data_IF_358082688614
#
_entry.id   IF_358082688614
#
_cell.length_a   1.000
_cell.length_b   1.000
_cell.length_c   1.000
_cell.angle_alpha   90.00
_cell.angle_beta   90.00
_cell.angle_gamma   90.00
#
_symmetry.space_group_name_H-M   'P 1'
#
loop_
_entity.id
_entity.type
_entity.pdbx_description
1 polymer ?
#
# COMPACT_ATOMS: atom_id res chain seq x y z
N UNK A 1 -28.57 -18.56 -42.83
CA UNK A 1 -27.28 -19.07 -42.48
C UNK A 1 -26.52 -19.19 -41.06
N UNK A 2 -26.78 -19.51 -40.51
CA UNK A 2 -25.70 -20.04 -39.58
C UNK A 2 -26.32 -20.68 -38.09
N UNK A 3 -26.61 -21.63 -38.66
CA UNK A 3 -26.73 -22.99 -38.04
C UNK A 3 -26.03 -23.91 -38.17
N UNK A 4 -25.19 -24.71 -38.21
CA UNK A 4 -24.24 -26.27 -38.79
C UNK A 4 -22.95 -26.55 -38.02
N UNK A 5 -22.33 -25.38 -37.62
CA UNK A 5 -20.59 -25.43 -36.89
C UNK A 5 -20.19 -26.74 -35.97
N UNK A 6 -21.43 -26.68 -35.44
CA UNK A 6 -21.21 -27.73 -34.15
C UNK A 6 -21.24 -29.37 -33.73
N UNK A 7 -21.39 -29.71 -34.90
CA UNK A 7 -21.60 -31.05 -35.08
C UNK A 7 -21.09 -31.98 -35.71
N UNK A 8 -19.30 -31.91 -35.60
CA UNK A 8 -18.25 -32.27 -36.22
C UNK A 8 -17.16 -32.15 -34.88
N UNK A 9 -17.00 -33.01 -34.16
CA UNK A 9 -16.22 -33.20 -33.61
C UNK A 9 -16.13 -34.63 -32.77
N UNK A 10 -15.27 -35.30 -33.30
CA UNK A 10 -14.49 -36.78 -32.46
C UNK A 10 -15.70 -37.63 -32.34
N UNK A 11 -15.95 -38.75 -32.74
CA UNK A 11 -16.05 -40.00 -32.37
C UNK A 11 -14.60 -40.26 -32.11
N UNK A 12 -14.37 -40.55 -30.85
CA UNK A 12 -13.20 -41.14 -30.31
C UNK A 12 -13.76 -42.59 -29.58
N UNK A 13 -13.03 -43.50 -30.46
CA UNK A 13 -13.32 -45.43 -29.99
C UNK A 13 -12.88 -45.23 -28.56
N UNK A 14 -12.98 -46.57 -27.86
CA UNK A 14 -12.21 -46.56 -26.92
C UNK A 14 -11.11 -46.65 -26.69
N UNK A 15 -9.57 -46.72 -26.86
CA UNK A 15 -8.50 -47.31 -26.75
C UNK A 15 -8.19 -47.96 -25.64
N UNK A 16 -8.08 -48.97 -26.00
CA UNK A 16 -7.06 -49.89 -24.28
C UNK A 16 -6.25 -48.79 -23.85
N UNK A 17 -6.13 -48.73 -22.80
CA UNK A 17 -4.58 -47.84 -22.05
C UNK A 17 -3.28 -48.38 -22.33
N UNK A 18 -2.37 -47.12 -23.43
CA UNK A 18 -1.12 -48.51 -23.15
C UNK A 18 -0.49 -48.67 -22.35
N UNK A 19 0.40 -49.52 -22.21
CA UNK A 19 1.19 -49.92 -20.57
C UNK A 19 2.23 -49.09 -20.67
N UNK A 20 3.20 -48.36 -19.75
CA UNK A 20 3.60 -47.67 -19.71
C UNK A 20 5.17 -47.98 -20.06
N UNK A 21 5.04 -49.60 -19.11
CA UNK A 21 6.46 -50.65 -19.12
C UNK A 21 6.38 -50.82 -21.14
N UNK A 22 5.70 -50.85 -21.88
CA UNK A 22 6.17 -51.10 -23.16
C UNK A 22 7.31 -50.38 -24.16
N UNK A 23 7.41 -49.09 -23.50
CA UNK A 23 8.11 -47.82 -24.17
C UNK A 23 9.81 -47.92 -23.75
N UNK A 24 9.82 -48.63 -22.67
CA UNK A 24 11.34 -48.86 -21.88
C UNK A 24 12.28 -48.84 -22.82
N UNK A 25 13.46 -48.45 -23.32
CA UNK A 25 14.55 -48.62 -24.07
C UNK A 25 15.36 -49.72 -23.14
N UNK A 26 14.91 -50.07 -21.84
CA UNK A 26 16.05 -51.44 -21.23
C UNK A 26 15.45 -52.87 -20.99
N UNK A 27 16.06 -53.59 -21.82
CA UNK A 27 15.78 -54.93 -22.60
C UNK A 27 15.18 -55.63 -20.90
N UNK A 28 15.77 -55.59 -20.06
CA UNK A 28 15.27 -56.13 -18.68
C UNK A 28 14.28 -55.81 -18.06
N UNK A 29 13.62 -54.15 -18.22
CA UNK A 29 12.19 -53.51 -17.79
C UNK A 29 11.00 -54.46 -18.84
N UNK A 30 11.70 -53.60 -20.01
CA UNK A 30 10.49 -54.22 -21.01
C UNK A 30 10.39 -55.75 -20.72
N UNK A 31 11.19 -56.73 -21.20
CA UNK A 31 10.88 -58.35 -20.59
C UNK A 31 10.19 -58.60 -19.41
N UNK A 32 10.21 -57.48 -18.49
CA UNK A 32 9.36 -57.64 -17.05
C UNK A 32 8.06 -57.48 -17.09
N UNK A 33 7.93 -56.31 -18.23
CA UNK A 33 6.58 -55.76 -18.27
C UNK A 33 5.37 -56.21 -18.04
N UNK A 34 5.03 -57.56 -18.24
CA UNK A 34 4.16 -58.71 -17.82
C UNK A 34 4.15 -59.29 -15.97
N UNK A 35 4.96 -59.64 -15.58
CA UNK A 35 5.54 -59.79 -14.47
C UNK A 35 4.99 -58.83 -13.26
N UNK A 36 5.56 -57.37 -13.67
CA UNK A 36 5.19 -56.20 -13.07
C UNK A 36 3.81 -55.81 -12.99
N UNK A 37 3.16 -56.11 -14.07
CA UNK A 37 1.73 -55.82 -14.08
C UNK A 37 0.95 -56.59 -13.18
N UNK A 38 1.45 -58.28 -13.10
CA UNK A 38 1.15 -59.49 -12.43
C UNK A 38 1.12 -59.08 -11.26
N UNK A 39 2.25 -58.10 -10.72
CA UNK A 39 2.62 -57.85 -9.69
C UNK A 39 1.52 -56.92 -8.82
N UNK A 40 1.37 -55.89 -9.39
CA UNK A 40 0.37 -54.94 -9.07
C UNK A 40 -0.80 -55.19 -8.80
N UNK A 41 -1.43 -56.26 -9.74
CA UNK A 41 -2.99 -56.80 -9.46
C UNK A 41 -3.11 -57.82 -8.48
N UNK A 42 -1.96 -58.34 -8.09
CA UNK A 42 -1.80 -59.69 -7.03
C UNK A 42 -1.85 -58.61 -5.42
N UNK A 43 -1.54 -57.55 -5.50
CA UNK A 43 -1.81 -56.77 -4.73
C UNK A 43 -3.15 -56.51 -3.70
N UNK A 44 -3.78 -56.24 -5.29
CA UNK A 44 -5.65 -55.96 -5.12
C UNK A 44 -6.16 -57.30 -5.04
N UNK A 45 -5.88 -58.37 -5.19
CA UNK A 45 -6.47 -59.87 -4.67
C UNK A 45 -6.71 -60.16 -3.23
N UNK A 46 -7.86 -59.85 -2.31
CA UNK A 46 -7.97 -60.04 -1.21
C UNK A 46 -8.49 -61.53 -0.91
N UNK A 47 -9.27 -62.13 -2.43
CA UNK A 47 -9.09 -63.86 -2.00
C UNK A 47 -9.00 -64.23 -3.14
N UNK A 48 -8.56 -65.61 -3.41
CA UNK A 48 -8.10 -66.13 -4.24
C UNK A 48 -8.45 -67.86 -3.67
N UNK A 49 -9.43 -68.59 -4.47
CA UNK A 49 -9.73 -70.01 -4.72
C UNK A 49 -8.46 -71.02 -4.57
N UNK A 50 -7.79 -70.23 -5.75
CA UNK A 50 -6.33 -71.55 -5.83
C UNK A 50 -5.39 -70.63 -6.35
N UNK A 51 -4.28 -70.81 -5.04
CA UNK A 51 -3.42 -70.16 -4.81
C UNK A 51 -2.60 -70.91 -5.89
N UNK A 52 -2.33 -72.14 -5.68
CA UNK A 52 -1.65 -72.76 -6.82
C UNK A 52 -1.77 -72.79 -8.58
N UNK A 53 -2.99 -72.36 -8.55
CA UNK A 53 -3.03 -72.11 -10.46
C UNK A 53 -2.01 -70.99 -10.80
N UNK A 54 -2.38 -69.25 -9.75
CA UNK A 54 -1.52 -68.17 -9.79
C UNK A 54 -0.51 -68.30 -9.94
N UNK A 55 0.05 -69.47 -8.93
CA UNK A 55 2.00 -69.58 -8.51
C UNK A 55 1.98 -70.52 -10.58
N UNK A 56 1.44 -71.46 -11.01
CA UNK A 56 1.44 -71.70 -12.07
C UNK A 56 1.62 -71.24 -13.12
N UNK A 57 1.06 -69.80 -13.21
CA UNK A 57 1.20 -68.78 -14.29
C UNK A 57 2.07 -68.16 -14.17
N UNK A 58 2.72 -67.59 -13.14
CA UNK A 58 3.50 -66.89 -12.54
C UNK A 58 5.28 -67.44 -13.31
N UNK A 59 5.48 -69.00 -12.70
CA UNK A 59 6.52 -69.93 -12.96
C UNK A 59 6.40 -69.56 -14.78
N UNK A 60 5.27 -69.63 -15.35
CA UNK A 60 5.21 -70.18 -16.86
C UNK A 60 5.80 -68.43 -17.25
N UNK A 61 5.18 -67.87 -16.62
CA UNK A 61 5.91 -65.69 -17.18
C UNK A 61 6.92 -65.38 -16.77
N UNK A 62 7.65 -66.04 -15.61
CA UNK A 62 8.91 -66.13 -15.31
C UNK A 62 10.04 -66.73 -16.29
N UNK A 63 9.85 -67.89 -17.20
CA UNK A 63 10.39 -68.61 -17.99
C UNK A 63 10.46 -67.84 -19.03
N UNK A 64 8.98 -66.98 -19.32
CA UNK A 64 8.91 -66.12 -20.42
C UNK A 64 9.60 -64.75 -20.68
N UNK A 65 9.62 -64.38 -19.24
CA UNK A 65 10.84 -63.30 -19.00
C UNK A 65 12.41 -63.55 -19.59
N UNK A 66 12.69 -64.75 -18.97
CA UNK A 66 13.85 -65.21 -19.29
C UNK A 66 14.22 -65.73 -20.91
N UNK A 67 13.41 -65.59 -21.92
CA UNK A 67 13.95 -65.73 -23.44
C UNK A 67 13.18 -64.21 -23.83
N UNK A 68 12.29 -63.46 -23.60
CA UNK A 68 12.34 -62.13 -23.77
C UNK A 68 13.38 -61.11 -23.00
N UNK A 69 13.88 -61.59 -22.31
CA UNK A 69 15.28 -60.60 -21.83
C UNK A 69 15.70 -61.16 -22.88
N UNK A 70 16.14 -62.64 -22.82
CA UNK A 70 17.60 -62.79 -24.12
C UNK A 70 17.51 -62.59 -25.33
N UNK A 71 16.14 -62.49 -25.93
CA UNK A 71 15.80 -62.14 -27.40
C UNK A 71 16.29 -60.18 -27.37
N UNK A 72 15.82 -59.47 -25.82
CA UNK A 72 16.00 -58.18 -26.66
C UNK A 72 17.63 -58.25 -25.88
N UNK A 73 18.44 -58.67 -26.12
CA UNK A 73 19.82 -58.69 -25.54
C UNK A 73 20.34 -58.68 -24.45
N UNK A 74 19.50 -58.92 -23.34
CA UNK A 74 20.17 -59.05 -22.03
C UNK A 74 21.27 -60.25 -21.45
N UNK A 75 22.51 -60.19 -21.10
CA UNK A 75 23.45 -60.70 -20.96
C UNK A 75 22.13 -62.27 -19.63
N UNK A 76 23.53 -63.17 -19.73
CA UNK A 76 23.03 -64.55 -18.71
C UNK A 76 22.86 -63.98 -17.37
N UNK A 77 24.10 -63.27 -17.13
CA UNK A 77 24.30 -62.83 -15.93
C UNK A 77 23.45 -62.12 -15.33
N UNK A 78 22.72 -61.13 -16.10
CA UNK A 78 22.04 -59.74 -15.83
C UNK A 78 20.07 -60.84 -15.91
N UNK A 79 20.16 -62.18 -16.48
CA UNK A 79 18.68 -62.58 -16.79
C UNK A 79 18.63 -63.13 -15.09
N UNK A 80 19.83 -63.53 -14.74
CA UNK A 80 19.63 -64.63 -13.63
C UNK A 80 19.38 -64.08 -12.50
N UNK A 81 20.20 -62.70 -12.42
CA UNK A 81 20.27 -61.90 -11.24
C UNK A 81 18.48 -60.82 -11.54
N UNK A 82 18.15 -60.70 -12.40
CA UNK A 82 16.81 -60.10 -12.64
C UNK A 82 15.54 -61.16 -12.17
N UNK A 83 15.81 -62.20 -13.01
CA UNK A 83 14.64 -62.85 -12.08
C UNK A 83 14.82 -64.08 -10.65
N UNK A 84 16.22 -63.51 -10.09
CA UNK A 84 16.19 -64.02 -8.77
C UNK A 84 15.23 -63.07 -8.03
N UNK A 85 15.53 -61.52 -8.46
CA UNK A 85 14.86 -60.10 -8.10
C UNK A 85 13.28 -60.20 -7.87
N UNK A 86 13.00 -60.40 -9.54
CA UNK A 86 11.68 -60.68 -9.98
C UNK A 86 11.11 -61.57 -9.16
N UNK A 87 11.14 -63.08 -8.45
CA UNK A 87 11.03 -64.15 -7.56
C UNK A 87 10.69 -63.13 -6.40
N UNK A 88 11.45 -63.23 -6.03
CA UNK A 88 11.75 -62.26 -4.78
C UNK A 88 10.50 -61.36 -4.53
N UNK A 89 10.55 -60.27 -5.07
CA UNK A 89 8.95 -59.11 -4.90
C UNK A 89 8.13 -59.39 -5.37
N UNK A 90 8.00 -60.91 -6.28
CA UNK A 90 6.71 -61.63 -7.04
C UNK A 90 6.08 -62.17 -5.29
N UNK A 91 7.17 -63.10 -5.04
CA UNK A 91 6.81 -63.76 -3.48
C UNK A 91 6.15 -62.60 -2.09
N UNK A 92 7.27 -61.56 -2.49
CA UNK A 92 7.00 -61.03 -0.88
C UNK A 92 5.51 -60.45 -1.04
N UNK A 93 5.05 -59.77 -2.91
CA UNK A 93 4.16 -59.48 -3.14
C UNK A 93 2.68 -60.39 -2.61
N UNK A 94 2.52 -61.24 -2.82
CA UNK A 94 2.16 -62.51 -2.53
C UNK A 94 1.92 -62.67 -0.99
N UNK A 95 3.37 -62.57 -0.36
CA UNK A 95 2.96 -62.87 1.24
C UNK A 95 2.48 -61.95 1.72
N UNK A 96 2.38 -60.51 1.58
CA UNK A 96 1.45 -59.27 1.94
C UNK A 96 -0.28 -59.52 1.65
N UNK A 97 -0.31 -60.40 0.57
CA UNK A 97 -2.01 -60.68 0.58
C UNK A 97 -2.59 -61.39 2.02
N UNK A 98 -3.70 -61.76 2.19
CA UNK A 98 -4.62 -62.71 3.19
C UNK A 98 -4.17 -64.23 2.74
N UNK A 99 -4.56 -64.34 1.65
CA UNK A 99 -4.12 -65.48 1.62
C UNK A 99 -2.61 -66.04 0.93
N UNK A 100 -1.88 -65.12 0.65
CA UNK A 100 -0.68 -65.90 0.70
C UNK A 100 0.09 -65.75 1.89
N UNK A 101 -0.06 -65.80 3.09
CA UNK A 101 0.51 -66.09 4.76
C UNK A 101 0.42 -67.16 4.98
N UNK A 102 -0.69 -67.97 4.37
CA UNK A 102 -0.89 -69.43 5.27
C UNK A 102 -1.26 -70.04 3.98
N UNK A 103 -0.69 -71.18 3.11
CA UNK A 103 -0.98 -72.30 2.50
C UNK A 103 0.64 -72.66 1.79
N UNK A 104 0.06 -72.76 0.54
CA UNK A 104 1.00 -73.97 -0.51
C UNK A 104 1.98 -72.36 -0.97
N UNK A 105 1.83 -71.29 -0.94
CA UNK A 105 2.58 -70.35 -1.57
C UNK A 105 4.04 -69.89 -0.84
N UNK A 106 3.94 -70.46 1.00
CA UNK A 106 5.03 -70.37 1.65
C UNK A 106 6.04 -71.56 1.48
N UNK A 107 5.13 -72.83 1.26
CA UNK A 107 5.93 -74.00 0.92
C UNK A 107 6.77 -74.13 -0.58
N UNK A 108 6.02 -73.38 -1.68
CA UNK A 108 6.76 -73.50 -2.92
C UNK A 108 6.39 -71.99 -3.32
N UNK A 109 7.61 -71.07 -2.80
CA UNK A 109 7.70 -70.10 -3.60
C UNK A 109 8.30 -70.14 -5.02
N UNK A 110 8.20 -68.70 -5.70
CA UNK A 110 8.77 -68.62 -6.91
C UNK A 110 10.40 -68.85 -6.72
N UNK A 111 11.07 -68.12 -5.78
CA UNK A 111 12.30 -68.62 -5.31
C UNK A 111 13.30 -69.43 -5.08
N UNK A 112 12.06 -70.52 -4.58
CA UNK A 112 12.30 -71.74 -3.90
C UNK A 112 12.79 -72.45 -4.94
N UNK A 113 11.64 -72.27 -6.43
CA UNK A 113 11.75 -73.29 -7.34
C UNK A 113 12.75 -73.03 -8.16
N UNK A 114 12.88 -71.37 -8.47
CA UNK A 114 14.41 -71.01 -9.36
C UNK A 114 15.74 -71.14 -8.74
N UNK A 115 15.65 -70.64 -7.29
CA UNK A 115 17.11 -70.42 -7.21
C UNK A 115 17.11 -71.34 -5.82
N UNK A 116 16.69 -72.13 -5.41
CA UNK A 116 16.26 -73.28 -4.36
C UNK A 116 16.88 -72.12 -2.76
N UNK A 117 16.57 -70.95 -3.41
CA UNK A 117 16.35 -70.10 -1.94
C UNK A 117 14.96 -69.81 -1.00
N UNK A 118 15.21 -69.57 0.31
CA UNK A 118 14.03 -69.35 0.90
C UNK A 118 13.53 -67.49 1.43
N UNK A 119 14.69 -67.45 1.57
CA UNK A 119 14.63 -65.62 2.20
C UNK A 119 15.14 -64.73 1.27
N UNK A 120 14.67 -64.11 0.28
CA UNK A 120 15.62 -63.27 -0.97
C UNK A 120 15.77 -61.61 -0.67
N UNK A 121 15.11 -61.69 0.53
CA UNK A 121 14.71 -59.88 0.69
C UNK A 121 16.18 -59.08 1.15
N UNK A 122 17.02 -59.95 1.91
CA UNK A 122 18.98 -59.33 2.13
C UNK A 122 19.57 -59.65 0.73
N UNK A 123 19.53 -60.45 0.15
CA UNK A 123 20.39 -60.64 -0.62
C UNK A 123 20.45 -59.79 -1.70
N UNK A 124 18.76 -59.77 -1.80
CA UNK A 124 18.64 -58.30 -3.22
C UNK A 124 18.98 -56.83 -3.26
N UNK A 125 19.44 -56.79 -1.87
CA UNK A 125 19.84 -55.31 -1.34
C UNK A 125 21.83 -55.18 -1.08
N UNK A 126 22.26 -56.75 -1.19
CA UNK A 126 23.24 -57.13 -0.90
C UNK A 126 23.57 -57.11 -2.54
N UNK A 127 23.05 -57.75 -3.61
CA UNK A 127 22.98 -57.58 -5.17
C UNK A 127 23.25 -55.96 -5.43
N UNK A 128 22.03 -55.51 -5.03
CA UNK A 128 22.20 -53.94 -5.61
C UNK A 128 23.16 -53.49 -4.90
N UNK A 129 23.81 -53.32 -3.55
CA UNK A 129 24.97 -52.83 -3.07
C UNK A 129 26.09 -52.95 -4.62
N UNK A 130 26.21 -54.14 -5.09
CA UNK A 130 27.33 -54.74 -5.42
C UNK A 130 27.21 -54.29 -7.09
N UNK A 131 25.79 -54.34 -7.67
CA UNK A 131 25.90 -53.55 -8.85
C UNK A 131 26.05 -52.16 -8.76
N UNK A 132 25.65 -51.17 -7.69
CA UNK A 132 25.89 -49.73 -7.65
C UNK A 132 27.37 -49.36 -7.65
N UNK A 133 28.38 -50.04 -7.47
CA UNK A 133 29.98 -50.27 -7.78
C UNK A 133 30.41 -50.09 -9.07
N UNK A 134 29.51 -50.55 -9.83
CA UNK A 134 29.81 -50.66 -11.38
C UNK A 134 28.83 -49.98 -12.00
N UNK A 135 27.98 -49.04 -11.95
CA UNK A 135 26.49 -48.65 -12.03
C UNK A 135 26.71 -48.68 -14.16
N UNK A 136 27.72 -48.13 -14.75
CA UNK A 136 27.84 -48.33 -16.68
C UNK A 136 27.22 -49.35 -16.58
N UNK A 137 28.08 -50.92 -15.90
CA UNK A 137 28.17 -52.00 -16.44
C UNK A 137 26.50 -52.64 -16.54
N UNK A 138 25.62 -52.22 -15.26
CA UNK A 138 24.59 -52.85 -14.94
C UNK A 138 23.54 -52.28 -14.42
N UNK A 139 23.40 -51.22 -15.56
CA UNK A 139 22.79 -49.86 -15.74
C UNK A 139 21.00 -50.70 -16.05
N UNK A 140 21.17 -51.87 -16.63
CA UNK A 140 19.83 -52.38 -16.83
C UNK A 140 18.97 -52.72 -15.74
N UNK A 141 19.83 -53.66 -14.72
CA UNK A 141 19.08 -54.60 -14.17
C UNK A 141 19.06 -53.51 -12.69
N UNK A 142 20.35 -52.40 -12.57
CA UNK A 142 19.84 -51.44 -11.45
C UNK A 142 18.44 -50.67 -11.56
N UNK A 143 17.98 -50.57 -13.31
CA UNK A 143 16.71 -49.45 -13.02
C UNK A 143 15.86 -50.59 -13.00
N UNK A 144 15.54 -51.98 -13.11
CA UNK A 144 14.80 -53.00 -12.84
C UNK A 144 14.16 -52.67 -11.70
N UNK A 145 15.43 -52.81 -10.74
CA UNK A 145 15.49 -53.01 -9.25
C UNK A 145 14.71 -52.21 -8.62
N UNK A 146 14.97 -50.33 -9.28
CA UNK A 146 14.72 -49.61 -8.84
C UNK A 146 12.91 -49.30 -9.03
N UNK A 147 12.46 -49.84 -10.16
CA UNK A 147 11.15 -50.01 -10.62
C UNK A 147 10.12 -50.73 -9.77
N UNK A 148 10.81 -51.87 -9.19
CA UNK A 148 10.51 -53.26 -8.61
C UNK A 148 10.55 -52.54 -6.67
N UNK A 149 11.51 -51.58 -6.35
CA UNK A 149 11.45 -50.93 -5.36
C UNK A 149 10.25 -49.54 -5.45
N UNK A 150 10.05 -49.00 -6.27
CA UNK A 150 9.21 -47.64 -6.29
C UNK A 150 7.30 -48.64 -6.73
N UNK A 151 7.38 -49.49 -7.28
CA UNK A 151 6.04 -50.31 -7.02
C UNK A 151 6.06 -51.07 -5.53
N UNK A 152 6.73 -50.89 -4.63
CA UNK A 152 5.97 -51.28 -3.50
C UNK A 152 6.93 -52.57 -2.61
N UNK A 153 8.25 -52.69 -3.30
CA UNK A 153 9.07 -53.94 -2.77
C UNK A 153 9.85 -53.65 -1.64
N UNK A 154 10.00 -53.89 -0.47
CA UNK A 154 10.79 -53.48 0.69
C UNK A 154 11.64 -54.59 1.32
N UNK A 155 11.55 -55.42 1.27
CA UNK A 155 12.43 -56.56 1.58
C UNK A 155 12.92 -56.75 2.76
N UNK A 156 13.83 -56.49 3.76
CA UNK A 156 14.83 -56.24 4.63
C UNK A 156 14.22 -55.13 5.49
N UNK A 157 14.06 -53.65 4.74
CA UNK A 157 13.87 -52.85 5.14
C UNK A 157 12.50 -52.47 5.95
N UNK A 158 11.18 -53.95 5.80
CA UNK A 158 9.95 -54.13 6.36
C UNK A 158 10.03 -54.18 7.61
N UNK A 159 11.50 -54.85 8.29
CA UNK A 159 11.28 -55.35 9.56
C UNK A 159 12.39 -54.17 10.32
N UNK A 160 13.26 -53.66 9.74
CA UNK A 160 14.15 -53.06 10.45
C UNK A 160 14.06 -51.53 10.93
N UNK A 161 14.01 -51.24 12.20
CA UNK A 161 13.81 -49.82 12.58
C UNK A 161 13.89 -48.60 11.75
N UNK A 162 13.19 -47.79 11.77
CA UNK A 162 13.35 -46.47 10.55
C UNK A 162 13.32 -47.31 9.00
N UNK A 163 12.98 -48.28 8.69
CA UNK A 163 13.13 -48.72 7.46
C UNK A 163 12.73 -48.34 6.54
N UNK A 164 11.26 -48.09 6.70
CA UNK A 164 10.83 -46.85 5.58
C UNK A 164 11.53 -45.50 5.02
N UNK A 165 12.20 -45.18 5.81
CA UNK A 165 13.23 -43.54 5.70
C UNK A 165 14.43 -44.21 4.62
N UNK A 166 14.98 -45.43 5.32
CA UNK A 166 16.35 -45.71 5.02
C UNK A 166 15.73 -46.11 3.26
N UNK A 167 15.05 -46.92 2.73
CA UNK A 167 14.56 -47.81 1.88
C UNK A 167 14.13 -45.98 1.02
N UNK A 168 13.64 -45.00 1.38
CA UNK A 168 13.31 -43.79 0.39
C UNK A 168 14.76 -43.11 0.00
N UNK A 169 15.24 -43.05 0.68
CA UNK A 169 16.97 -42.84 0.80
C UNK A 169 17.61 -43.26 -0.11
N UNK A 170 17.59 -44.48 -0.15
CA UNK A 170 18.11 -45.60 -1.12
C UNK A 170 17.43 -45.37 -2.05
N UNK A 171 16.38 -45.12 -2.96
CA UNK A 171 15.31 -45.05 -3.72
C UNK A 171 15.97 -43.74 -4.35
N UNK A 172 16.70 -42.92 -3.81
CA UNK A 172 16.87 -41.54 -3.93
C UNK A 172 18.37 -41.53 -4.60
N UNK A 173 18.79 -42.71 -4.05
CA UNK A 173 20.25 -42.71 -4.73
C UNK A 173 20.21 -43.47 -5.60
N UNK A 174 19.38 -44.18 -6.18
CA UNK A 174 19.73 -44.82 -6.83
C UNK A 174 18.85 -44.26 -8.01
N UNK A 175 18.16 -43.55 -8.37
CA UNK A 175 17.08 -42.62 -8.99
C UNK A 175 18.68 -41.28 -9.46
N UNK A 176 19.94 -40.97 -8.46
CA UNK A 176 20.70 -40.25 -8.78
C UNK A 176 22.01 -41.28 -9.51
N UNK A 177 21.90 -42.16 -9.56
CA UNK A 177 22.79 -43.00 -10.10
C UNK A 177 22.19 -43.15 -11.51
N UNK A 178 20.78 -43.32 -11.63
CA UNK A 178 19.85 -43.76 -12.89
C UNK A 178 20.41 -42.57 -14.06
N UNK A 179 19.89 -41.71 -13.54
CA UNK A 179 20.71 -39.52 -13.63
C UNK A 179 21.70 -39.58 -14.41
N UNK A 180 22.59 -39.83 -13.65
CA UNK A 180 24.31 -39.79 -13.40
C UNK A 180 24.89 -40.55 -14.98
N UNK A 181 23.94 -41.90 -15.19
CA UNK A 181 24.68 -42.65 -16.37
C UNK A 181 23.50 -42.65 -17.78
N UNK A 182 22.29 -42.23 -17.16
CA UNK A 182 21.31 -42.26 -18.27
C UNK A 182 21.23 -40.74 -19.06
N UNK A 183 22.19 -40.05 -18.66
CA UNK A 183 22.28 -38.50 -19.14
C UNK A 183 21.15 -37.74 -19.16
N UNK A 184 20.18 -37.94 -17.83
CA UNK A 184 19.29 -37.19 -17.33
C UNK A 184 18.26 -37.77 -18.31
N UNK A 185 17.27 -37.82 -18.18
CA UNK A 185 15.84 -38.00 -18.82
C UNK A 185 14.63 -37.05 -19.52
N UNK A 186 15.69 -35.92 -20.47
CA UNK A 186 14.38 -34.63 -20.88
C UNK A 186 13.93 -35.43 -21.89
N UNK A 187 12.97 -36.28 -21.53
CA UNK A 187 11.51 -36.47 -22.10
C UNK A 187 10.57 -35.12 -21.65
N UNK A 188 10.81 -33.75 -21.50
CA UNK A 188 9.26 -33.35 -21.50
C UNK A 188 8.24 -33.62 -21.62
N UNK A 189 7.71 -34.05 -21.15
CA UNK A 189 6.11 -34.68 -21.62
C UNK A 189 5.32 -34.05 -22.89
N UNK A 190 6.05 -32.90 -22.52
CA UNK A 190 5.24 -31.96 -23.92
C UNK A 190 6.18 -31.13 -24.25
N UNK A 191 6.48 -30.92 -25.90
CA UNK A 191 7.62 -30.07 -26.66
C UNK A 191 7.22 -28.87 -25.86
N UNK A 192 5.82 -27.89 -25.82
CA UNK A 192 5.36 -27.10 -25.48
C UNK A 192 5.32 -27.01 -23.55
N UNK A 193 5.55 -27.87 -22.70
CA UNK A 193 5.43 -27.87 -21.72
C UNK A 193 5.47 -26.50 -20.88
N UNK A 194 6.50 -25.44 -21.37
CA UNK A 194 5.97 -24.19 -21.04
C UNK A 194 4.29 -24.03 -21.29
N UNK A 195 3.63 -23.58 -20.37
CA UNK A 195 1.98 -23.13 -20.12
C UNK A 195 2.55 -21.49 -21.12
N UNK A 196 1.58 -21.69 -21.79
CA UNK A 196 1.03 -20.39 -22.10
C UNK A 196 1.91 -19.27 -21.31
N UNK A 197 2.36 -18.34 -20.78
CA UNK A 197 2.60 -17.27 -20.24
C UNK A 197 1.42 -16.42 -20.76
N UNK A 198 0.19 -16.62 -20.01
CA UNK A 198 -0.68 -15.84 -19.56
C UNK A 198 -0.58 -14.88 -18.40
N UNK A 199 0.37 -14.07 -18.81
CA UNK A 199 0.63 -12.66 -18.10
C UNK A 199 0.08 -12.72 -17.13
N UNK A 200 -0.16 -12.91 -15.83
CA UNK A 200 -1.05 -13.12 -14.81
C UNK A 200 -1.62 -11.48 -14.84
N UNK A 201 -2.99 -11.37 -15.04
CA UNK A 201 -3.19 -9.89 -15.24
C UNK A 201 -2.79 -9.29 -14.03
N UNK A 202 -1.89 -7.56 -14.69
CA UNK A 202 -0.90 -7.47 -13.72
C UNK A 202 -1.61 -6.85 -12.70
N UNK A 203 -2.92 -6.50 -12.52
CA UNK A 203 -4.25 -6.37 -11.67
C UNK A 203 -4.09 -6.98 -10.28
N UNK A 204 -3.80 -8.29 -10.39
CA UNK A 204 -3.83 -9.32 -9.40
C UNK A 204 -2.30 -9.43 -8.40
N UNK A 205 -1.35 -8.64 -8.68
CA UNK A 205 -0.34 -8.58 -8.10
C UNK A 205 0.03 -7.17 -7.49
N UNK A 206 -0.78 -6.40 -7.67
CA UNK A 206 -0.77 -5.30 -6.51
C UNK A 206 -1.19 -5.09 -5.26
N UNK A 207 -0.08 -5.30 -4.33
CA UNK A 207 -0.72 -5.29 -2.75
C UNK A 207 -1.43 -4.19 -2.44
N UNK A 208 -2.70 -4.45 -1.88
CA UNK A 208 -3.48 -3.68 -1.06
C UNK A 208 -2.87 -2.71 -0.55
N UNK A 209 -1.91 -2.57 -0.18
CA UNK A 209 -1.40 -1.40 0.39
C UNK A 209 -0.88 -0.32 -0.44
N UNK A 210 -0.57 -1.04 -1.80
CA UNK A 210 -0.38 -0.08 -3.35
C UNK A 210 -1.71 0.90 -3.73
N UNK A 211 -2.94 0.34 -3.60
CA UNK A 211 -3.93 1.01 -3.70
C UNK A 211 -4.25 2.04 -2.72
N UNK A 212 -4.07 1.69 -1.82
CA UNK A 212 -4.61 2.59 -0.31
C UNK A 212 -3.30 3.61 -0.43
N UNK A 213 -2.56 3.85 -1.23
CA UNK A 213 -1.40 4.75 -0.83
C UNK A 213 -2.31 5.51 -2.28
N UNK A 214 -2.18 4.80 -3.38
CA UNK A 214 -2.41 5.72 -4.71
C UNK A 214 -3.83 6.32 -4.13
N UNK A 215 -4.81 5.71 -3.24
CA UNK A 215 -6.49 6.38 -3.45
C UNK A 215 -5.51 7.94 -2.03
N UNK A 216 -4.89 7.31 -1.17
CA UNK A 216 -4.48 8.38 -0.12
C UNK A 216 -4.16 9.55 -0.78
N UNK A 217 -3.06 9.36 -2.43
CA UNK A 217 -2.90 10.33 -2.73
C UNK A 217 -3.44 10.95 -3.71
N UNK A 218 -4.53 10.61 -4.11
CA UNK A 218 -5.30 10.95 -5.02
C UNK A 218 -6.20 12.23 -4.38
N UNK A 219 -6.29 11.34 -2.87
CA UNK A 219 -7.59 12.12 -2.13
C UNK A 219 -6.91 13.36 -1.44
N UNK A 220 -5.59 13.06 -0.97
CA UNK A 220 -4.45 14.81 -0.85
C UNK A 220 -4.40 15.61 -1.67
N UNK A 221 -4.20 14.98 -3.63
CA UNK A 221 -4.41 15.91 -4.17
C UNK A 221 -5.61 16.97 -4.53
N UNK A 222 -7.13 15.86 -4.64
CA UNK A 222 -8.13 16.30 -4.60
C UNK A 222 -8.60 17.60 -3.25
N UNK A 223 -7.66 17.54 -2.09
CA UNK A 223 -7.96 18.38 -0.84
C UNK A 223 -7.24 19.45 -1.08
N UNK A 224 -5.97 19.51 -1.62
CA UNK A 224 -5.03 20.25 -2.06
C UNK A 224 -5.43 21.27 -2.81
N UNK A 225 -5.98 21.02 -4.17
CA UNK A 225 -7.11 21.30 -5.26
C UNK A 225 -7.76 22.28 -4.66
N UNK A 226 -8.50 21.63 -3.96
CA UNK A 226 -10.02 22.18 -3.34
C UNK A 226 -9.81 23.53 -1.80
N UNK A 227 -8.67 22.98 -1.50
CA UNK A 227 -7.72 24.08 -0.91
C UNK A 227 -7.94 25.34 -1.56
N UNK A 228 -6.97 25.41 -2.19
CA UNK A 228 -6.53 26.58 -3.17
C UNK A 228 -7.88 27.07 -4.42
N UNK A 229 -8.82 26.25 -5.03
CA UNK A 229 -10.11 26.52 -5.66
C UNK A 229 -11.09 27.35 -4.61
N UNK A 230 -11.00 26.93 -3.29
CA UNK A 230 -11.97 27.78 -2.43
C UNK A 230 -11.36 29.15 -1.92
N UNK A 231 -10.33 29.36 -1.61
CA UNK A 231 -9.53 30.34 -1.41
C UNK A 231 -9.52 31.43 -2.15
N UNK A 232 -9.42 31.20 -3.75
CA UNK A 232 -9.29 32.14 -4.77
C UNK A 232 -10.73 32.40 -4.63
N UNK A 233 -12.07 31.33 -4.39
CA UNK A 233 -13.33 31.95 -4.96
C UNK A 233 -13.86 32.55 -3.24
N UNK A 234 -12.92 32.45 -2.21
CA UNK A 234 -13.51 33.28 -1.07
C UNK A 234 -12.75 34.21 -1.34
N UNK A 235 -11.27 34.69 -1.32
CA UNK A 235 -10.96 36.02 -1.92
C UNK A 235 -11.96 37.05 -3.09
N UNK A 236 -12.50 36.35 -3.94
CA UNK A 236 -13.36 37.35 -4.69
C UNK A 236 -14.46 37.67 -4.30
N UNK A 237 -15.30 37.09 -3.41
CA UNK A 237 -16.59 37.03 -2.69
C UNK A 237 -16.15 37.76 -2.03
N UNK A 238 -15.25 37.81 -0.56
CA UNK A 238 -15.09 39.09 0.39
C UNK A 238 -14.82 40.17 -0.10
N UNK A 239 -13.89 40.13 -1.41
CA UNK A 239 -13.45 41.70 -1.82
C UNK A 239 -14.99 42.15 -2.45
N UNK A 240 -15.84 41.33 -3.09
CA UNK A 240 -17.12 41.96 -3.78
C UNK A 240 -18.19 42.21 -2.44
N UNK A 241 -17.79 41.42 -1.48
CA UNK A 241 -18.74 41.97 -0.15
C UNK A 241 -18.29 43.22 0.35
N UNK A 242 -17.07 43.61 0.53
CA UNK A 242 -16.22 44.60 1.07
C UNK A 242 -16.31 45.87 0.03
N UNK A 243 -16.74 45.41 -1.11
CA UNK A 243 -17.12 46.38 -2.55
C UNK A 243 -18.58 47.09 -2.16
N UNK A 244 -19.34 46.62 -1.52
CA UNK A 244 -21.19 46.65 -1.44
C UNK A 244 -20.94 48.14 -0.81
N UNK A 245 -20.83 49.28 -1.76
CA UNK A 245 -21.33 50.44 -1.05
C UNK A 245 -22.83 50.12 -0.82
N UNK A 246 -22.47 50.63 0.78
CA UNK A 246 -24.62 51.00 1.68
C UNK A 246 -24.64 51.91 0.93
N UNK A 247 -25.33 52.64 0.27
CA UNK A 247 -26.27 54.19 -0.41
C UNK A 247 -25.51 54.93 1.44
N UNK A 248 -25.13 55.42 0.94
CA UNK A 248 -24.56 56.50 2.00
C UNK A 248 -25.97 57.35 1.47
N UNK A 249 -26.49 57.32 2.42
CA UNK A 249 -26.85 58.58 3.01
C UNK A 249 -26.34 59.88 2.89
N UNK A 250 -26.68 60.67 2.16
CA UNK A 250 -25.16 61.67 1.46
C UNK A 250 -25.26 62.58 3.56
N UNK A 251 -24.33 61.97 3.78
CA UNK A 251 -23.74 62.80 4.98
C UNK A 251 -23.10 63.60 4.40
N UNK A 252 -23.31 65.08 4.88
CA UNK A 252 -22.63 66.18 4.18
C UNK A 252 -21.21 65.97 4.20
N UNK A 253 -19.88 66.48 3.59
CA UNK A 253 -18.93 66.62 3.55
C UNK A 253 -18.65 67.59 4.69
N UNK A 254 -18.64 66.71 5.96
CA UNK A 254 -18.23 67.03 7.33
C UNK A 254 -16.57 67.44 7.02
N UNK A 255 -16.14 68.51 7.30
CA UNK A 255 -14.94 69.09 7.19
C UNK A 255 -14.82 68.65 8.94
N UNK A 256 -13.40 67.61 9.05
CA UNK A 256 -13.05 67.02 10.26
C UNK A 256 -12.65 68.19 10.78
N UNK A 257 -13.50 68.34 11.87
CA UNK A 257 -13.13 69.59 12.82
C UNK A 257 -11.77 69.19 13.55
N UNK A 258 -10.99 69.66 13.65
CA UNK A 258 -9.55 69.37 14.61
C UNK A 258 -9.64 68.97 16.03
N UNK A 259 -10.21 67.95 15.82
CA UNK A 259 -10.31 66.94 16.95
C UNK A 259 -8.73 66.82 18.28
N UNK A 260 -9.08 67.20 19.72
CA UNK A 260 -7.91 66.55 20.56
C UNK A 260 -7.45 65.41 20.32
N UNK A 261 -6.36 65.37 20.60
CA UNK A 261 -5.36 64.50 20.43
C UNK A 261 -5.26 63.19 21.66
N UNK A 262 -6.04 62.43 21.11
CA UNK A 262 -6.86 61.21 21.74
C UNK A 262 -5.81 60.30 22.36
N UNK A 263 -5.25 59.30 21.37
CA UNK A 263 -4.34 58.46 21.57
C UNK A 263 -2.95 59.13 20.56
N UNK A 264 -2.91 60.05 20.19
CA UNK A 264 -1.63 60.53 19.35
C UNK A 264 -0.81 61.40 20.11
N UNK A 265 -1.05 61.74 21.59
CA UNK A 265 -0.64 62.08 22.85
C UNK A 265 0.43 61.18 23.57
N UNK A 266 -0.46 59.98 23.29
CA UNK A 266 0.01 59.06 24.14
C UNK A 266 1.33 58.05 23.82
N UNK A 267 1.13 58.38 22.08
CA UNK A 267 1.76 57.56 20.98
C UNK A 267 2.92 58.26 20.25
N UNK A 268 3.29 59.42 20.93
CA UNK A 268 3.72 60.64 19.86
C UNK A 268 5.48 59.94 20.12
N UNK A 269 6.23 59.15 20.60
CA UNK A 269 7.48 58.99 20.77
C UNK A 269 7.51 57.76 19.33
N UNK A 270 6.28 56.92 19.66
CA UNK A 270 6.46 55.70 18.61
C UNK A 270 6.16 56.42 17.16
N UNK A 271 5.23 57.37 17.08
CA UNK A 271 5.36 58.14 15.81
C UNK A 271 5.92 58.38 15.57
N UNK A 272 6.63 59.31 16.22
CA UNK A 272 8.52 60.06 15.69
C UNK A 272 9.14 59.11 15.42
N UNK A 273 9.03 57.75 16.26
CA UNK A 273 10.18 56.86 15.63
C UNK A 273 9.73 55.99 13.94
N UNK A 274 8.61 56.69 13.35
CA UNK A 274 8.43 56.03 12.10
C UNK A 274 7.57 54.75 12.40
N UNK A 275 7.33 53.84 13.99
CA UNK A 275 6.52 52.45 14.02
C UNK A 275 5.32 52.72 13.90
N UNK A 276 4.20 53.45 14.24
CA UNK A 276 3.23 53.83 13.94
C UNK A 276 2.53 55.41 13.39
N UNK A 277 1.25 54.85 13.18
CA UNK A 277 0.50 55.93 12.12
C UNK A 277 -1.35 56.28 13.35
N UNK A 278 -1.08 57.19 14.08
CA UNK A 278 -2.57 57.71 14.70
C UNK A 278 -3.42 58.64 14.60
N UNK A 279 -4.48 58.63 13.62
CA UNK A 279 -5.79 59.35 13.18
C UNK A 279 -6.86 59.56 14.14
N UNK A 280 -6.90 60.21 15.02
CA UNK A 280 -7.96 61.12 15.76
C UNK A 280 -8.88 61.37 14.99
N UNK A 281 -10.59 60.78 15.13
CA UNK A 281 -11.62 60.67 14.13
C UNK A 281 -12.30 61.66 15.71
N UNK A 282 -13.84 62.19 15.23
CA UNK A 282 -14.85 62.73 16.07
C UNK A 282 -15.50 61.26 16.65
N UNK A 283 -15.47 60.32 15.90
CA UNK A 283 -16.41 58.91 16.36
C UNK A 283 -14.84 57.80 16.70
N UNK A 284 -13.93 57.89 16.51
CA UNK A 284 -12.88 56.86 16.43
C UNK A 284 -11.38 57.32 16.42
N UNK A 285 -10.61 56.45 17.01
CA UNK A 285 -9.36 56.85 16.87
C UNK A 285 -8.70 55.45 15.95
N UNK A 286 -7.78 55.63 14.90
CA UNK A 286 -7.13 54.46 14.61
C UNK A 286 -5.89 54.46 14.67
N UNK A 287 -5.31 53.35 14.81
CA UNK A 287 -3.66 53.08 15.26
C UNK A 287 -3.12 52.04 13.65
N UNK A 288 -2.37 53.02 13.20
CA UNK A 288 -2.32 51.96 11.73
C UNK A 288 -0.47 51.69 12.23
N UNK A 289 -0.26 50.08 11.98
CA UNK A 289 1.10 49.74 12.30
C UNK A 289 1.48 48.82 10.88
N UNK A 290 2.45 49.43 10.35
CA UNK A 290 3.50 48.81 8.75
C UNK A 290 3.35 47.50 9.32
N UNK A 291 2.53 46.30 8.44
CA UNK A 291 2.86 45.23 8.89
C UNK A 291 3.86 44.73 8.17
N UNK A 292 4.82 44.81 6.96
CA UNK A 292 6.19 44.59 7.00
C UNK A 292 7.29 44.67 8.21
N UNK A 293 7.05 45.74 8.84
CA UNK A 293 7.39 45.83 10.65
C UNK A 293 7.17 45.34 11.26
N UNK A 294 5.86 44.72 11.42
CA UNK A 294 5.28 43.57 12.06
C UNK A 294 5.33 42.55 12.23
N UNK A 295 5.32 41.98 11.04
CA UNK A 295 5.42 40.55 10.40
C UNK A 295 6.71 39.93 9.64
N UNK A 296 7.26 38.84 9.65
CA UNK A 296 7.94 38.42 8.75
C UNK A 296 7.16 37.83 7.56
N UNK A 297 7.23 37.86 6.21
CA UNK A 297 6.61 37.48 5.34
C UNK A 297 6.21 36.18 5.07
N UNK A 298 4.62 36.11 5.08
CA UNK A 298 3.96 34.67 5.40
C UNK A 298 3.82 33.98 6.62
N UNK A 299 4.25 34.78 7.90
CA UNK A 299 4.00 34.37 9.17
C UNK A 299 3.20 35.50 10.03
N UNK A 300 2.67 34.71 10.94
CA UNK A 300 1.43 35.41 11.82
C UNK A 300 2.33 36.12 13.43
N UNK A 301 2.64 35.67 13.09
CA UNK A 301 4.11 36.04 15.18
C UNK A 301 4.87 37.39 14.80
N UNK A 302 4.37 38.19 15.66
CA UNK A 302 4.82 39.55 15.94
C UNK A 302 6.03 39.35 16.12
N UNK A 303 7.07 40.35 15.51
CA UNK A 303 8.03 40.47 15.73
C UNK A 303 8.62 40.85 17.48
N UNK A 304 9.23 40.39 18.19
CA UNK A 304 9.76 40.77 19.38
C UNK A 304 10.33 42.61 19.27
N UNK A 305 10.97 43.03 18.35
CA UNK A 305 10.78 44.62 18.54
C UNK A 305 9.66 45.48 18.29
N UNK A 306 8.14 44.73 18.44
CA UNK A 306 7.21 45.82 18.07
C UNK A 306 6.50 45.19 19.50
N UNK A 307 6.77 44.36 20.52
CA UNK A 307 5.93 44.34 21.50
C UNK A 307 5.99 45.16 22.34
N UNK A 308 7.16 45.75 22.36
CA UNK A 308 6.70 47.00 23.83
C UNK A 308 5.95 48.44 23.09
N UNK A 309 6.63 48.18 21.46
CA UNK A 309 4.82 49.38 21.35
C UNK A 309 3.37 48.90 21.14
N UNK A 310 3.44 47.68 21.25
CA UNK A 310 2.06 47.05 21.67
C UNK A 310 1.72 47.36 22.76
N UNK A 311 2.59 47.06 24.07
CA UNK A 311 2.59 47.49 25.40
C UNK A 311 2.02 48.68 25.83
N UNK A 312 2.93 49.77 25.04
CA UNK A 312 2.31 51.56 24.71
C UNK A 312 1.31 51.55 24.34
N UNK A 313 0.99 51.00 23.20
CA UNK A 313 -1.09 51.47 23.01
C UNK A 313 -1.86 50.50 23.84
N UNK A 314 -1.44 49.41 24.26
CA UNK A 314 -2.41 48.71 25.62
C UNK A 314 -2.70 49.96 26.46
N UNK A 315 -1.28 50.72 27.09
CA UNK A 315 -1.33 51.15 28.21
C UNK A 315 -2.41 52.53 27.72
N UNK A 316 -2.51 52.77 26.57
CA UNK A 316 -2.81 53.92 26.06
C UNK A 316 -4.65 53.66 25.92
N UNK A 317 -4.76 52.52 25.54
CA UNK A 317 -6.16 52.36 25.55
C UNK A 317 -7.58 51.97 26.96
N UNK A 318 -6.34 51.77 27.46
CA UNK A 318 -7.00 51.76 29.24
C UNK A 318 -7.51 53.28 29.48
N UNK A 319 -6.33 54.41 28.88
CA UNK A 319 -7.06 56.15 29.16
C UNK A 319 -8.36 56.27 27.99
N UNK A 320 -8.80 55.76 27.45
CA UNK A 320 -9.96 55.59 26.71
C UNK A 320 -11.08 54.86 26.75
N UNK A 321 -12.57 55.34 26.96
CA UNK A 321 -13.20 54.11 26.71
C UNK A 321 -13.92 54.31 25.62
N UNK A 322 -14.25 52.59 24.59
CA UNK A 322 -15.25 52.25 23.84
C UNK A 322 -14.48 51.00 23.21
N UNK A 323 -14.79 50.79 22.41
CA UNK A 323 -14.87 49.33 22.11
C UNK A 323 -13.33 49.24 20.74
N UNK A 324 -12.84 48.00 20.81
CA UNK A 324 -11.53 47.88 20.28
C UNK A 324 -11.91 47.10 19.08
N UNK A 325 -11.04 47.53 18.13
CA UNK A 325 -11.65 46.70 16.73
C UNK A 325 -10.59 46.26 16.16
N UNK A 326 -9.25 45.35 16.36
CA UNK A 326 -7.98 44.91 15.77
C UNK A 326 -8.05 44.34 14.25
N UNK A 327 -8.41 45.24 12.97
CA UNK A 327 -8.45 44.54 11.77
C UNK A 327 -6.88 44.87 10.86
N UNK A 328 -6.70 43.36 10.19
CA UNK A 328 -5.67 42.73 9.60
C UNK A 328 -6.02 43.54 8.12
N UNK A 329 -4.96 44.00 7.50
CA UNK A 329 -4.99 44.02 5.96
C UNK A 329 -3.93 43.15 5.61
N UNK A 330 -3.76 42.97 4.18
CA UNK A 330 -2.47 42.27 2.90
C UNK A 330 -2.52 43.51 2.05
N UNK A 331 -1.83 43.16 1.20
CA UNK A 331 -1.76 43.59 -0.61
C UNK A 331 -2.38 42.32 -1.38
N UNK A 332 -2.28 43.04 -2.44
CA UNK A 332 -3.35 42.40 -3.95
C UNK A 332 -2.48 41.24 -4.28
N UNK A 333 -1.30 40.64 -3.41
CA UNK A 333 -0.90 39.18 -3.91
C UNK A 333 -1.47 37.90 -3.26
N UNK A 334 -1.40 37.15 -3.93
CA UNK A 334 -2.04 36.41 -3.84
C UNK A 334 -1.21 35.30 -2.56
N UNK A 335 -1.88 34.75 -1.30
CA UNK A 335 -0.59 33.88 -0.86
C UNK A 335 -0.91 32.35 -1.19
N UNK A 336 0.40 31.94 -1.41
CA UNK A 336 0.15 30.38 -1.58
C UNK A 336 0.72 29.71 -0.83
N UNK A 337 0.24 29.39 0.17
CA UNK A 337 1.00 28.95 1.45
C UNK A 337 0.04 27.31 1.88
N UNK A 338 0.32 26.04 2.33
CA UNK A 338 -0.08 25.27 2.97
C UNK A 338 -0.69 25.67 4.06
N UNK A 339 -0.51 26.88 4.67
CA UNK A 339 -0.84 27.15 6.37
C UNK A 339 -2.22 27.68 6.11
N UNK A 340 -1.91 28.93 5.29
CA UNK A 340 -3.36 29.59 4.94
C UNK A 340 -3.87 29.64 3.33
N UNK A 341 -4.98 29.94 3.00
CA UNK A 341 -5.98 29.07 1.98
C UNK A 341 -6.29 30.84 1.29
N UNK A 342 -5.93 32.01 1.60
CA UNK A 342 -6.43 33.19 1.20
C UNK A 342 -5.58 33.76 1.95
N UNK A 343 -5.72 35.24 1.53
CA UNK A 343 -5.07 36.34 2.12
C UNK A 343 -6.27 37.21 3.12
N UNK A 344 -7.51 36.67 2.93
CA UNK A 344 -8.44 36.82 4.09
C UNK A 344 -8.04 36.19 5.48
N UNK A 345 -7.75 35.20 4.95
CA UNK A 345 -7.49 34.17 6.24
C UNK A 345 -5.85 34.41 6.89
N UNK A 346 -5.16 34.56 6.27
CA UNK A 346 -3.67 35.32 6.99
C UNK A 346 -4.00 36.78 7.53
N UNK A 347 -4.97 37.54 6.86
CA UNK A 347 -5.03 38.93 7.76
C UNK A 347 -6.10 38.66 8.81
N UNK A 348 -6.80 37.83 9.09
CA UNK A 348 -8.16 37.29 10.09
C UNK A 348 -6.94 36.54 11.18
N UNK A 349 -5.87 36.20 10.69
CA UNK A 349 -5.20 35.45 11.58
C UNK A 349 -3.88 36.43 12.19
N UNK A 350 -3.11 37.46 11.82
CA UNK A 350 -2.86 37.96 11.57
C UNK A 350 -2.93 39.27 12.79
N UNK A 351 -4.48 39.81 12.95
CA UNK A 351 -5.25 41.15 13.66
C UNK A 351 -5.94 39.68 14.67
N UNK A 352 -5.93 38.67 14.56
CA UNK A 352 -5.64 37.53 15.71
C UNK A 352 -4.75 37.84 16.89
N UNK A 353 -3.49 37.21 16.34
CA UNK A 353 -2.16 37.65 17.06
C UNK A 353 -1.79 38.77 17.77
N UNK A 354 -2.74 39.92 16.93
CA UNK A 354 -2.19 41.28 17.66
C UNK A 354 -3.30 41.19 19.09
N UNK A 355 -4.57 40.96 18.87
CA UNK A 355 -5.36 40.97 19.58
C UNK A 355 -4.89 40.30 20.83
N UNK A 356 -4.59 38.71 20.51
CA UNK A 356 -4.00 38.10 21.84
C UNK A 356 -2.85 39.22 22.54
N UNK A 357 -2.00 39.53 22.17
CA UNK A 357 -1.03 40.40 22.61
C UNK A 357 -1.76 41.84 22.83
N UNK A 358 -2.44 42.71 22.76
CA UNK A 358 -3.25 42.97 23.69
C UNK A 358 -3.91 42.63 25.22
N UNK A 359 -4.41 41.66 24.31
CA UNK A 359 -5.15 41.03 25.62
C UNK A 359 -4.30 40.56 26.89
N UNK A 360 -3.30 40.36 26.63
CA UNK A 360 -1.98 39.72 27.53
C UNK A 360 -1.56 41.26 28.64
N UNK A 361 -1.32 42.13 27.78
CA UNK A 361 -1.00 43.43 28.20
C UNK A 361 -2.00 44.15 29.15
N UNK A 362 -4.04 44.01 28.21
CA UNK A 362 -4.99 44.68 29.18
C UNK A 362 -4.95 43.85 30.15
N UNK A 363 -5.16 42.90 30.20
CA UNK A 363 -5.65 41.37 31.37
C UNK A 363 -7.16 42.03 31.50
N UNK A 364 -7.92 42.49 32.53
CA UNK A 364 -9.08 42.68 32.72
C UNK A 364 -9.60 43.98 32.04
N UNK A 365 -9.13 44.40 31.80
CA UNK A 365 -9.32 45.42 30.81
C UNK A 365 -9.98 44.99 29.09
N UNK A 366 -9.57 44.22 29.08
CA UNK A 366 -9.49 43.47 27.71
C UNK A 366 -11.21 43.02 27.25
N UNK A 367 -11.54 42.63 29.00
CA UNK A 367 -13.02 41.67 28.77
C UNK A 367 -14.56 41.87 28.09
N UNK A 368 -14.38 41.39 26.87
CA UNK A 368 -15.81 42.10 25.91
C UNK A 368 -15.17 43.13 25.21
N UNK A 369 -14.11 43.75 25.20
CA UNK A 369 -13.47 45.15 24.59
C UNK A 369 -13.09 44.44 23.58
N UNK A 370 -12.39 44.28 23.32
CA UNK A 370 -11.09 43.77 21.84
C UNK A 370 -11.96 42.77 21.42
N UNK A 371 -12.11 42.89 19.79
CA UNK A 371 -12.17 42.42 18.41
C UNK A 371 -11.06 42.06 17.62
N UNK A 372 -11.71 41.29 17.05
CA UNK A 372 -10.39 41.29 15.56
C UNK A 372 -11.50 41.07 14.73
N UNK A 373 -10.67 41.13 13.30
CA UNK A 373 -11.41 41.03 12.09
C UNK A 373 -10.24 41.11 10.62
N UNK A 374 -10.15 40.01 9.83
CA UNK A 374 -9.50 40.38 8.75
C UNK A 374 -10.15 40.79 7.89
N UNK A 375 -9.98 41.25 6.88
CA UNK A 375 -10.12 42.28 5.60
C UNK A 375 -8.98 41.94 4.13
N UNK A 376 -8.31 40.95 4.29
CA UNK A 376 -7.50 40.46 3.30
C UNK A 376 -6.93 41.70 2.30
N UNK A 377 -7.12 41.73 1.25
CA UNK A 377 -6.66 43.08 0.22
C UNK A 377 -7.90 44.00 -0.07
N UNK A 378 -9.11 44.29 0.97
CA UNK A 378 -9.74 45.58 0.65
C UNK A 378 -9.41 46.65 1.04
N UNK A 379 -10.16 47.60 1.10
CA UNK A 379 -9.72 49.25 1.45
C UNK A 379 -8.12 49.28 1.26
N UNK A 380 -7.87 49.84 0.04
CA UNK A 380 -6.12 49.66 -0.16
C UNK A 380 -6.05 51.20 -0.21
N UNK A 381 -4.80 51.62 0.70
CA UNK A 381 -4.31 52.94 1.23
C UNK A 381 -2.90 53.44 0.33
N UNK A 382 -2.61 52.53 -0.25
CA UNK A 382 -1.81 52.78 -1.09
C UNK A 382 -2.11 51.92 -2.48
N UNK A 383 -1.35 52.23 -3.88
CA UNK A 383 -1.26 51.82 -5.33
C UNK A 383 -0.87 50.25 -4.86
N UNK A 384 -1.68 49.37 -5.09
CA UNK A 384 -0.69 48.36 -5.63
C UNK A 384 -0.23 47.41 -6.65
N UNK A 385 -0.31 48.37 -7.82
CA UNK A 385 1.22 48.41 -8.07
C UNK A 385 2.15 48.82 -8.21
N UNK A 386 2.46 49.32 -7.01
CA UNK A 386 3.79 49.92 -6.71
C UNK A 386 4.44 49.27 -5.26
N UNK A 387 5.63 48.78 -5.24
CA UNK A 387 6.50 47.75 -3.90
C UNK A 387 5.99 49.04 -2.89
N UNK A 388 5.59 50.52 -2.70
CA UNK A 388 6.00 50.98 -1.74
C UNK A 388 4.42 50.79 -1.21
N UNK A 389 3.40 51.26 -2.16
CA UNK A 389 1.87 51.27 -1.75
C UNK A 389 1.60 49.43 -1.42
N UNK A 390 2.05 48.83 -2.44
CA UNK A 390 1.78 47.41 -1.48
C UNK A 390 2.37 47.52 0.17
N UNK A 391 3.52 47.69 0.52
CA UNK A 391 3.80 47.84 2.02
C UNK A 391 2.86 48.76 2.70
N UNK A 392 2.52 49.69 2.12
CA UNK A 392 0.81 50.19 3.01
C UNK A 392 0.05 49.74 3.62
N UNK A 393 -0.34 48.90 2.09
CA UNK A 393 -1.29 47.77 2.45
C UNK A 393 -1.57 46.77 2.97
N UNK A 394 -0.23 46.18 3.22
CA UNK A 394 -0.14 45.14 4.59
C UNK A 394 0.05 46.13 5.98
N UNK A 395 -0.96 45.88 6.40
CA UNK A 395 -0.80 46.60 7.70
C UNK A 395 -1.90 46.09 8.49
N UNK A 396 -1.90 46.71 9.98
CA UNK A 396 -2.88 46.50 10.99
C UNK A 396 -3.18 47.71 11.49
N UNK A 397 -4.78 48.01 11.75
CA UNK A 397 -5.44 48.97 12.11
C UNK A 397 -5.90 48.56 13.61
N UNK A 398 -5.29 49.09 14.35
CA UNK A 398 -6.18 49.08 16.05
C UNK A 398 -7.46 50.13 16.06
N UNK A 399 -8.75 50.14 15.84
CA UNK A 399 -9.77 51.37 15.78
C UNK A 399 -10.31 51.36 17.22
N UNK A 400 -9.85 52.26 17.86
CA UNK A 400 -11.16 52.78 19.05
C UNK A 400 -12.56 53.26 18.90
N UNK A 401 -13.53 52.71 18.76
CA UNK A 401 -15.06 53.13 18.56
C UNK A 401 -14.92 53.86 19.96
N UNK A 402 -15.34 55.35 19.71
CA UNK A 402 -16.16 55.73 20.52
C UNK A 402 -17.38 55.81 21.07
N UNK A 403 -18.09 55.73 22.21
CA UNK A 403 -19.26 55.68 23.04
C UNK A 403 -20.41 56.51 22.29
N UNK A 404 -21.75 56.97 21.87
CA UNK A 404 -22.51 57.89 22.01
C UNK A 404 -22.49 58.66 22.79
N UNK A 405 -22.25 58.65 23.87
CA UNK A 405 -22.19 59.74 24.93
C UNK A 405 -20.83 60.07 25.14
N UNK A 406 -19.99 59.56 24.59
CA UNK A 406 -18.71 60.59 24.68
C UNK A 406 -18.49 61.49 22.98
N UNK A 407 -19.20 61.17 21.97
CA UNK A 407 -19.42 61.84 20.63
C UNK A 407 -20.10 63.12 21.41
N UNK A 408 -21.15 62.59 21.97
CA UNK A 408 -22.36 63.43 22.32
C UNK A 408 -21.50 65.15 23.37
N UNK A 409 -20.76 64.40 24.53
CA UNK A 409 -20.12 65.40 24.73
C UNK A 409 -19.06 66.51 24.08
N UNK A 410 -18.06 65.77 23.21
CA UNK A 410 -17.43 66.00 22.86
C UNK A 410 -17.69 67.03 21.42
N UNK A 411 -19.02 66.73 21.00
CA UNK A 411 -19.92 67.75 20.53
C UNK A 411 -20.52 69.08 20.91
N UNK A 412 -20.93 68.52 21.98
CA UNK A 412 -21.01 69.58 23.33
C UNK A 412 -19.95 70.74 23.65
N UNK A 413 -18.59 69.94 23.92
CA UNK A 413 -17.09 71.16 24.15
C UNK A 413 -16.77 71.74 23.09
N UNK A 414 -16.89 71.25 21.77
CA UNK A 414 -16.80 71.69 20.63
C UNK A 414 -17.52 72.93 20.02
N UNK A 415 -19.10 72.69 20.15
CA UNK A 415 -20.00 73.87 20.24
C UNK A 415 -19.44 75.52 21.34
N UNK A 416 -19.41 74.68 22.73
CA UNK A 416 -18.85 75.37 23.27
C UNK A 416 -17.51 76.45 23.20
N UNK A 417 -16.89 75.71 22.43
CA UNK A 417 -15.44 76.71 22.09
C UNK A 417 -16.08 77.70 20.89
N UNK A 418 -16.34 76.74 19.54
CA UNK A 418 -17.09 78.08 18.84
C UNK A 418 -16.82 79.24 19.06
N UNK A 419 -16.12 80.88 18.01
CA UNK A 419 -16.27 82.15 18.47
C UNK A 419 -17.52 82.24 18.16
N UNK A 420 -18.02 83.05 18.76
CA UNK A 420 -19.46 83.42 18.82
C UNK A 420 -19.10 84.82 17.21
N UNK A 421 -20.14 84.05 16.45
CA UNK A 421 -20.20 85.10 15.45
C UNK A 421 -21.11 86.46 16.03
N UNK A 422 -20.03 87.16 15.37
CA UNK A 422 -20.57 88.66 15.73
C UNK A 422 -21.94 89.25 15.22
N UNK A 423 -22.63 89.66 15.90
CA UNK A 423 -24.29 89.87 15.87
C UNK A 423 -23.84 90.95 15.35
N UNK A 424 -24.19 91.21 14.15
CA UNK A 424 -23.95 92.39 13.20
C UNK A 424 -24.42 92.75 11.43
N UNK A 425 -25.40 92.48 10.96
CA UNK A 425 -25.91 93.43 9.70
C UNK A 425 -27.69 93.16 9.58
N UNK A 426 -28.68 93.48 9.99
CA UNK A 426 -29.85 93.26 9.89
C UNK A 426 -29.74 93.56 7.97
N UNK A 427 -30.34 92.67 7.49
CA UNK A 427 -30.79 92.66 5.72
C UNK A 427 -31.73 94.06 5.93
N UNK A 428 -31.72 95.05 5.36
CA UNK A 428 -32.58 96.17 4.61
C UNK A 428 -33.84 95.82 3.83
N UNK A 429 -34.97 96.22 4.33
CA UNK A 429 -36.35 95.98 3.69
C UNK A 429 -35.96 96.95 1.97
N UNK A 430 -36.62 96.05 1.22
CA UNK A 430 -37.28 96.87 -0.20
C UNK A 430 -36.69 96.71 -1.14
N UNK A 431 -37.33 97.09 -2.33
CA UNK A 431 -38.66 97.32 -2.67
C UNK A 431 -39.38 96.24 -2.96
#
# INVERSE_FOLDING_TARGET
>A
MQQDNYARRGQQQPGSSPNAAAHSTNPLVKAAARLINLMLQIREIMHLPDPSALRKKLLVEVKEFERLAAEYGASHEEIVGARYCLCTALDETAAQTPWGSRGVWAKHSLLVTFHNETWGGEKYYQLLGRLAQNPERHIHLIELLYYLNALGFEGRFRIVDDGYSQLEILKRRIAAILHRVNGGYEARLSPHWQGVQSAAPTWRMVPPWVVACLCAFIAACIYVWFLFSLGDRSDVTYARLAGLQIPATQAAAYVNPPVAPRLRRFLEPEIKAGLLEVNDMLDRSVVTLNGDGLFDSGRVEVKQQYLPVLGRIAAALTEVDGEVVVTGFTDNVPIRSVRFASNWDLSQTRAESVKKILDGYLGQFSSGRVRFEGRGEADPIGDNSTPEGRSRNRRVEITVLMSAEEIHRQLNQNAAQAPAIPTGAAPRRAP
#
